data_IF_585630252338
#
_entry.id   IF_585630252338
#
_cell.length_a   1.000
_cell.length_b   1.000
_cell.length_c   1.000
_cell.angle_alpha   90.00
_cell.angle_beta   90.00
_cell.angle_gamma   90.00
#
_symmetry.space_group_name_H-M   'P 1'
#
loop_
_entity.id
_entity.type
_entity.pdbx_description
1 polymer ?
#
# COMPACT_ATOMS: atom_id res chain seq x y z
N UNK A 1 25.94 -5.16 53.51
CA UNK A 1 24.95 -5.63 53.06
C UNK A 1 24.84 -5.03 51.58
N UNK A 2 24.60 -3.76 51.77
CA UNK A 2 24.56 -2.70 50.74
C UNK A 2 25.71 -2.93 49.48
N UNK A 3 27.03 -2.36 49.92
CA UNK A 3 28.00 -2.78 49.14
C UNK A 3 28.13 -4.11 48.39
N UNK A 4 27.86 -5.09 49.29
CA UNK A 4 27.98 -6.47 48.42
C UNK A 4 26.99 -6.34 47.35
N UNK A 5 25.84 -6.09 47.95
CA UNK A 5 24.56 -6.17 46.27
C UNK A 5 24.95 -5.20 45.24
N UNK A 6 26.14 -3.98 45.26
CA UNK A 6 26.44 -3.28 44.42
C UNK A 6 27.29 -4.29 43.25
N UNK A 7 28.10 -5.14 43.78
CA UNK A 7 29.24 -6.11 43.03
C UNK A 7 28.18 -7.54 42.15
N UNK A 8 27.58 -7.94 43.47
CA UNK A 8 26.77 -9.31 42.87
C UNK A 8 25.76 -9.09 41.49
N UNK A 9 24.91 -7.75 41.99
CA UNK A 9 23.93 -7.35 40.34
C UNK A 9 24.82 -7.42 39.44
N UNK A 10 26.02 -6.83 39.01
CA UNK A 10 26.56 -7.04 37.69
C UNK A 10 27.10 -8.03 36.98
N UNK A 11 27.60 -9.07 38.04
CA UNK A 11 28.20 -10.37 38.03
C UNK A 11 26.74 -11.47 37.48
N UNK A 12 25.82 -11.01 38.09
CA UNK A 12 24.80 -12.11 37.57
C UNK A 12 23.95 -11.60 36.43
N UNK A 13 24.02 -10.53 36.22
CA UNK A 13 23.21 -9.84 34.96
C UNK A 13 24.39 -10.15 34.03
N UNK A 14 25.59 -10.16 33.88
CA UNK A 14 26.57 -10.62 33.02
C UNK A 14 26.58 -12.12 32.95
N UNK A 15 26.23 -12.99 34.11
CA UNK A 15 26.09 -14.41 33.37
C UNK A 15 24.68 -14.67 32.99
N UNK A 16 23.81 -13.82 33.25
CA UNK A 16 22.47 -14.34 32.70
C UNK A 16 22.18 -13.62 31.28
N UNK A 17 23.30 -12.58 31.12
CA UNK A 17 23.33 -12.03 29.32
C UNK A 17 23.72 -13.03 28.58
N UNK A 18 24.90 -13.98 28.97
CA UNK A 18 26.14 -14.48 28.85
C UNK A 18 25.03 -15.78 28.30
N UNK A 19 24.39 -16.53 29.14
CA UNK A 19 23.69 -17.44 28.50
C UNK A 19 22.35 -17.51 27.71
N UNK A 20 21.93 -15.93 27.59
CA UNK A 20 20.99 -15.80 27.05
C UNK A 20 21.52 -15.61 25.13
N UNK A 21 22.70 -15.34 25.38
CA UNK A 21 23.87 -14.69 24.07
C UNK A 21 24.56 -16.52 23.65
N UNK A 22 24.58 -17.90 24.74
CA UNK A 22 24.88 -18.78 23.79
C UNK A 22 23.60 -19.43 23.42
N UNK A 23 22.54 -19.32 24.08
CA UNK A 23 21.09 -19.54 23.85
C UNK A 23 20.73 -19.32 22.24
N UNK A 24 20.90 -18.32 22.01
CA UNK A 24 20.38 -18.08 20.76
C UNK A 24 21.78 -18.31 19.73
N UNK A 25 23.04 -18.08 19.94
CA UNK A 25 24.07 -18.54 18.96
C UNK A 25 24.22 -19.61 18.52
N UNK A 26 22.80 -20.78 19.87
CA UNK A 26 22.74 -22.26 19.21
C UNK A 26 21.21 -22.28 18.34
N UNK A 27 20.61 -21.68 18.96
CA UNK A 27 19.15 -21.66 18.59
C UNK A 27 19.40 -20.87 16.83
N UNK A 28 19.20 -20.01 16.53
CA UNK A 28 19.55 -19.30 15.42
C UNK A 28 19.70 -20.70 14.04
N UNK A 29 20.96 -20.95 14.11
CA UNK A 29 20.88 -21.99 12.97
C UNK A 29 19.99 -23.34 12.88
N UNK A 30 19.54 -23.35 13.72
CA UNK A 30 18.32 -24.28 13.91
C UNK A 30 17.42 -24.05 12.97
N UNK A 31 16.87 -22.57 13.64
CA UNK A 31 15.52 -22.39 13.07
C UNK A 31 15.88 -21.59 11.82
N UNK A 32 16.90 -21.34 11.29
CA UNK A 32 17.44 -20.79 9.90
C UNK A 32 16.96 -22.50 9.01
N UNK A 33 17.46 -23.13 10.08
CA UNK A 33 17.69 -24.59 8.98
C UNK A 33 16.13 -25.02 8.48
N UNK A 34 15.51 -25.16 9.83
CA UNK A 34 14.16 -25.55 9.87
C UNK A 34 12.80 -24.47 9.14
N UNK A 35 13.17 -23.19 9.18
CA UNK A 35 12.53 -22.41 8.56
C UNK A 35 11.28 -21.69 9.65
N UNK A 36 11.04 -20.35 9.92
CA UNK A 36 10.02 -19.83 10.90
C UNK A 36 8.88 -20.30 11.10
N UNK A 37 8.30 -21.01 10.23
CA UNK A 37 7.03 -21.18 10.14
C UNK A 37 6.85 -22.83 10.47
N UNK A 38 8.05 -23.39 10.43
CA UNK A 38 8.43 -25.17 11.41
C UNK A 38 8.57 -24.87 12.40
N UNK A 39 8.91 -24.16 13.27
CA UNK A 39 9.17 -24.09 14.55
C UNK A 39 8.46 -22.96 15.92
N UNK A 40 8.08 -24.16 16.53
CA UNK A 40 7.38 -23.76 17.49
C UNK A 40 8.22 -22.88 18.57
N UNK A 41 8.10 -22.10 19.49
CA UNK A 41 8.87 -21.37 20.27
C UNK A 41 7.84 -20.81 21.59
N UNK A 42 7.01 -21.21 21.45
CA UNK A 42 6.14 -21.05 22.51
C UNK A 42 7.04 -21.80 23.90
N UNK A 43 7.46 -22.53 24.10
CA UNK A 43 8.40 -22.98 25.34
C UNK A 43 9.19 -22.40 25.87
N UNK A 44 9.35 -20.87 25.18
CA UNK A 44 10.22 -20.16 26.04
C UNK A 44 9.23 -18.86 26.39
N UNK A 45 9.66 -18.10 27.27
CA UNK A 45 8.94 -16.72 27.91
C UNK A 45 8.93 -15.53 26.29
N UNK A 46 7.92 -14.78 26.47
CA UNK A 46 8.02 -13.78 25.71
C UNK A 46 9.28 -13.40 25.12
N UNK A 47 10.53 -12.67 26.06
CA UNK A 47 11.16 -11.99 25.86
C UNK A 47 12.20 -12.39 25.22
N UNK A 48 12.62 -13.95 25.34
CA UNK A 48 13.74 -14.93 24.66
C UNK A 48 12.76 -15.47 23.70
N UNK A 49 11.88 -15.40 23.45
CA UNK A 49 11.17 -15.98 21.70
C UNK A 49 11.55 -14.32 21.26
N UNK A 50 11.16 -13.14 21.43
CA UNK A 50 11.56 -12.22 21.01
C UNK A 50 12.99 -11.75 20.03
N UNK A 51 14.27 -12.21 21.50
CA UNK A 51 15.31 -12.12 21.13
C UNK A 51 15.60 -13.12 20.21
N UNK A 52 15.52 -14.47 20.40
CA UNK A 52 15.59 -15.34 19.54
C UNK A 52 15.03 -15.42 17.48
N UNK A 53 14.37 -14.80 17.77
CA UNK A 53 13.28 -13.71 16.41
C UNK A 53 14.22 -13.19 15.80
N UNK A 54 14.81 -11.68 16.50
CA UNK A 54 15.13 -10.88 16.53
C UNK A 54 17.01 -11.26 15.68
N UNK A 55 17.34 -12.34 16.37
CA UNK A 55 18.49 -13.09 16.10
C UNK A 55 18.86 -13.75 14.77
N UNK A 56 17.69 -14.31 14.26
CA UNK A 56 17.37 -15.42 13.26
C UNK A 56 16.91 -13.89 11.95
N UNK A 57 16.06 -12.74 12.39
CA UNK A 57 16.22 -11.74 11.34
C UNK A 57 17.20 -11.18 10.92
N UNK A 58 18.17 -11.07 12.24
CA UNK A 58 19.41 -10.22 11.93
C UNK A 58 20.48 -11.15 10.82
N UNK A 59 20.67 -12.67 10.92
CA UNK A 59 20.78 -13.36 10.32
C UNK A 59 20.34 -13.63 8.64
N UNK A 60 18.91 -13.15 8.47
CA UNK A 60 18.38 -12.99 7.03
C UNK A 60 18.65 -11.95 6.46
N UNK A 61 18.89 -10.93 7.22
CA UNK A 61 19.27 -9.69 6.53
C UNK A 61 20.36 -10.11 6.14
N UNK A 62 21.47 -10.14 6.75
CA UNK A 62 22.99 -10.39 6.28
C UNK A 62 22.97 -11.28 5.12
N UNK A 63 22.13 -12.30 5.11
CA UNK A 63 22.02 -13.40 3.82
C UNK A 63 21.43 -12.79 2.80
N UNK A 64 20.97 -11.48 2.51
CA UNK A 64 20.06 -11.10 1.65
C UNK A 64 18.57 -11.70 1.52
N UNK A 65 18.18 -12.48 2.67
CA UNK A 65 17.06 -12.74 2.37
C UNK A 65 16.18 -11.75 3.09
N UNK A 66 15.81 -10.62 2.84
CA UNK A 66 14.70 -9.75 3.25
C UNK A 66 13.52 -9.90 3.90
N UNK A 67 12.70 -10.42 2.95
CA UNK A 67 11.26 -10.88 3.21
C UNK A 67 11.30 -11.94 4.32
N UNK A 68 11.98 -12.58 4.39
CA UNK A 68 11.70 -13.85 5.35
C UNK A 68 12.58 -12.80 6.93
N UNK A 69 13.42 -12.04 6.75
CA UNK A 69 13.97 -11.00 7.93
C UNK A 69 12.72 -9.72 8.13
N UNK A 70 12.18 -9.42 7.36
CA UNK A 70 10.32 -8.74 7.65
C UNK A 70 9.65 -9.92 8.59
N UNK A 71 9.38 -10.44 7.84
CA UNK A 71 8.16 -11.78 8.74
C UNK A 71 8.65 -11.57 10.17
N UNK A 72 10.25 -12.42 10.63
CA UNK A 72 10.69 -12.17 11.44
C UNK A 72 10.88 -11.49 12.65
N UNK A 73 11.26 -10.21 12.02
CA UNK A 73 10.32 -9.06 12.35
C UNK A 73 9.24 -8.66 13.15
N UNK A 74 8.45 -8.56 12.01
CA UNK A 74 7.01 -8.57 12.25
C UNK A 74 6.44 -9.68 14.02
N UNK A 75 7.03 -11.03 13.59
CA UNK A 75 6.72 -11.67 14.74
C UNK A 75 7.48 -11.19 16.00
N UNK A 76 8.48 -10.27 16.01
CA UNK A 76 9.30 -10.10 17.11
C UNK A 76 8.77 -8.81 17.39
N UNK A 77 7.52 -8.43 17.15
CA UNK A 77 6.95 -6.77 16.89
C UNK A 77 8.32 -5.59 17.14
N UNK A 78 9.49 -6.14 16.34
CA UNK A 78 10.35 -4.98 16.44
C UNK A 78 10.46 -4.13 15.24
N UNK A 79 9.80 -3.12 15.80
CA UNK A 79 9.32 -1.73 15.16
C UNK A 79 10.24 -0.83 14.34
N UNK A 80 11.55 -1.11 15.48
CA UNK A 80 12.58 -0.17 14.95
C UNK A 80 13.30 -0.84 13.69
N UNK A 81 13.36 -2.53 13.54
CA UNK A 81 14.26 -2.74 12.74
C UNK A 81 13.82 -2.56 11.35
N UNK A 82 12.31 -2.78 11.77
CA UNK A 82 11.23 -2.86 10.45
C UNK A 82 11.59 -1.18 9.71
N UNK A 83 11.60 -0.25 10.56
CA UNK A 83 11.90 1.17 9.91
C UNK A 83 12.80 1.20 9.52
N UNK A 84 13.86 0.48 9.80
CA UNK A 84 15.57 0.17 9.04
C UNK A 84 15.44 -0.24 7.78
N UNK A 85 14.66 -1.03 7.88
CA UNK A 85 14.45 -1.94 6.58
C UNK A 85 13.91 -1.15 5.73
N UNK A 86 12.86 -0.64 6.07
CA UNK A 86 12.12 0.57 5.43
C UNK A 86 12.80 1.77 5.09
N UNK A 87 13.95 1.94 5.89
CA UNK A 87 14.35 3.25 5.15
C UNK A 87 15.88 3.01 4.31
N UNK A 88 15.95 1.90 4.26
CA UNK A 88 17.09 0.87 3.75
C UNK A 88 16.17 1.06 2.15
N UNK A 89 15.19 0.48 2.01
CA UNK A 89 14.22 0.56 0.42
C UNK A 89 14.05 2.02 0.17
N UNK A 90 13.74 2.68 1.07
CA UNK A 90 13.75 4.13 0.53
C UNK A 90 14.73 4.80 -0.08
N UNK A 91 15.82 4.38 0.46
CA UNK A 91 16.92 4.80 -0.29
C UNK A 91 17.79 4.16 -1.60
N UNK A 92 17.31 3.07 -1.74
CA UNK A 92 16.76 2.44 -2.60
C UNK A 92 15.39 2.98 -4.21
N UNK A 93 14.80 3.75 -3.91
CA UNK A 93 13.79 4.40 -4.02
C UNK A 93 12.41 2.76 -4.32
N UNK A 94 13.01 2.51 -3.85
CA UNK A 94 11.95 0.65 -3.36
C UNK A 94 10.62 1.54 -2.41
N UNK A 95 9.77 2.42 -3.41
CA UNK A 95 8.72 2.81 -1.95
C UNK A 95 7.94 1.93 -1.23
N UNK A 96 7.15 0.76 -2.88
CA UNK A 96 5.93 0.37 -2.32
C UNK A 96 6.72 -0.92 -1.08
N UNK A 97 7.76 -1.11 -0.87
CA UNK A 97 8.55 -2.01 -0.16
C UNK A 97 8.34 -1.36 0.92
N UNK A 98 9.34 0.00 1.17
CA UNK A 98 9.55 0.73 2.17
C UNK A 98 8.00 1.27 3.21
N UNK A 99 6.85 1.79 2.38
CA UNK A 99 5.98 1.86 2.52
C UNK A 99 5.19 0.48 3.63
N UNK A 100 5.36 -0.57 2.91
CA UNK A 100 4.44 -1.96 3.32
C UNK A 100 5.61 -1.97 4.99
N UNK A 101 6.99 -1.62 5.21
CA UNK A 101 7.40 -2.12 6.24
C UNK A 101 7.48 -1.15 7.27
N UNK A 102 7.49 0.48 7.15
CA UNK A 102 6.68 1.69 8.05
C UNK A 102 4.63 1.18 8.35
N UNK A 103 4.39 0.61 7.48
CA UNK A 103 2.80 0.69 7.92
C UNK A 103 2.89 -0.64 8.90
N UNK A 104 3.88 -1.70 8.76
CA UNK A 104 3.97 -2.78 9.79
C UNK A 104 4.02 -2.53 11.28
N UNK A 105 4.87 -1.62 11.57
CA UNK A 105 5.76 -0.86 12.06
C UNK A 105 5.30 0.21 12.61
N UNK A 106 3.88 0.76 12.05
CA UNK A 106 2.95 1.87 12.88
C UNK A 106 3.57 3.43 12.91
N UNK A 107 4.85 2.99 11.98
CA UNK A 107 5.40 4.76 11.64
C UNK A 107 4.74 5.24 10.86
N UNK A 108 3.82 6.17 11.23
CA UNK A 108 3.17 7.15 10.53
C UNK A 108 3.58 8.22 9.94
N UNK A 109 4.45 9.00 10.73
CA UNK A 109 5.87 9.43 9.81
C UNK A 109 6.30 9.36 9.39
N UNK A 110 6.89 8.33 9.09
CA UNK A 110 7.73 7.86 7.84
C UNK A 110 6.71 7.48 6.84
N UNK A 111 5.92 6.87 7.19
CA UNK A 111 4.83 6.75 5.71
C UNK A 111 3.90 8.23 5.38
N UNK A 112 4.04 9.24 6.05
CA UNK A 112 4.03 10.85 5.55
C UNK A 112 4.91 11.25 5.12
N UNK A 113 6.15 10.85 5.04
CA UNK A 113 7.26 11.25 4.63
C UNK A 113 7.92 10.60 3.39
N UNK A 114 7.77 9.47 3.02
CA UNK A 114 7.81 8.86 1.85
C UNK A 114 6.90 8.51 0.85
N UNK A 115 5.10 9.00 1.34
CA UNK A 115 4.60 9.89 0.54
C UNK A 115 4.56 11.30 0.07
N UNK A 116 5.04 12.37 1.16
CA UNK A 116 5.31 13.56 0.01
C UNK A 116 6.52 13.11 -0.96
N UNK A 117 7.97 12.83 -0.83
CA UNK A 117 8.24 12.16 -1.62
C UNK A 117 7.96 11.58 -3.15
N UNK A 118 7.44 10.97 -2.54
CA UNK A 118 6.05 10.12 -3.96
C UNK A 118 5.75 10.87 -4.61
N UNK A 119 4.79 11.67 -4.27
CA UNK A 119 4.35 12.83 -5.15
C UNK A 119 5.23 13.64 -5.65
N UNK A 120 5.84 14.32 -4.53
CA UNK A 120 6.82 15.15 -5.67
C UNK A 120 7.70 14.32 -6.85
N UNK A 121 8.27 13.48 -6.55
CA UNK A 121 8.76 12.40 -7.24
C UNK A 121 7.53 11.76 -9.17
N UNK A 122 6.21 12.18 -8.67
CA UNK A 122 5.49 11.71 -9.48
C UNK A 122 5.28 10.26 -9.46
N UNK A 123 5.33 9.30 -8.35
CA UNK A 123 5.41 8.44 -7.92
C UNK A 123 3.45 8.47 -7.14
N UNK A 124 2.67 8.27 -8.30
CA UNK A 124 1.39 8.39 -8.03
C UNK A 124 1.00 7.50 -6.93
N UNK A 125 0.68 6.35 -7.38
CA UNK A 125 0.31 5.19 -7.10
C UNK A 125 1.18 4.56 -5.07
N UNK A 126 2.37 4.82 -5.41
CA UNK A 126 2.98 4.86 -3.84
C UNK A 126 2.52 6.31 -2.88
N UNK A 127 2.53 7.17 -3.28
CA UNK A 127 1.56 8.47 -2.81
C UNK A 127 0.39 8.01 -2.40
N UNK A 128 -0.49 7.38 -3.36
CA UNK A 128 -1.94 7.18 -2.89
C UNK A 128 -2.19 6.21 -1.64
N UNK A 129 -1.21 4.98 -1.71
CA UNK A 129 -0.87 4.23 -0.68
C UNK A 129 -0.09 4.56 0.56
N UNK A 130 0.34 4.91 0.65
CA UNK A 130 1.26 6.29 1.54
C UNK A 130 -0.15 6.44 2.73
N UNK A 131 -0.91 7.69 1.86
CA UNK A 131 -1.86 8.69 2.78
C UNK A 131 -3.39 7.93 2.70
N UNK A 132 -3.17 6.94 2.05
CA UNK A 132 -4.21 6.18 2.45
C UNK A 132 -3.96 5.30 4.04
N UNK A 133 -2.92 4.97 3.96
CA UNK A 133 -2.56 3.97 5.15
C UNK A 133 -2.65 4.85 5.99
N UNK A 134 -2.15 6.27 6.03
CA UNK A 134 -2.36 7.50 7.06
C UNK A 134 -3.60 8.04 7.64
N UNK A 135 -4.42 7.51 6.25
CA UNK A 135 -6.15 8.02 6.04
C UNK A 135 -5.92 9.93 6.26
N UNK A 136 -4.86 10.66 5.43
CA UNK A 136 -4.95 11.90 5.15
C UNK A 136 -5.33 12.78 4.38
N UNK A 137 -6.62 12.64 4.25
CA UNK A 137 -7.81 13.39 3.03
C UNK A 137 -7.25 14.49 2.64
N UNK A 138 -6.40 15.22 2.94
CA UNK A 138 -5.79 16.72 2.98
C UNK A 138 -4.95 16.32 1.90
N UNK A 139 -3.94 15.13 2.09
CA UNK A 139 -3.05 14.70 1.24
C UNK A 139 -3.23 14.29 -0.32
N UNK A 140 -4.32 13.24 0.29
CA UNK A 140 -4.71 12.43 -1.08
C UNK A 140 -5.09 13.38 -1.59
N UNK A 141 -6.14 14.47 -1.53
CA UNK A 141 -7.03 15.48 -2.30
C UNK A 141 -5.79 16.23 -3.36
N UNK A 142 -4.89 16.43 -2.65
CA UNK A 142 -3.38 17.01 -3.88
C UNK A 142 -2.68 15.93 -3.97
N UNK A 143 -2.74 14.63 -4.12
CA UNK A 143 -2.24 13.73 -4.91
C UNK A 143 -3.75 13.61 -6.01
N UNK A 144 -4.65 13.77 -5.76
CA UNK A 144 -5.86 13.72 -6.69
C UNK A 144 -5.58 15.20 -7.84
N UNK A 145 -5.64 16.17 -7.25
CA UNK A 145 -5.08 17.31 -7.84
C UNK A 145 -4.24 17.30 -9.11
N UNK A 146 -2.43 17.02 -8.57
CA UNK A 146 -1.82 16.80 -8.85
C UNK A 146 -1.51 15.70 -10.33
N UNK A 147 -2.24 14.44 -10.12
CA UNK A 147 -3.27 13.66 -10.90
C UNK A 147 -3.35 14.05 -11.81
N UNK A 148 -4.51 14.74 -11.89
CA UNK A 148 -5.53 15.70 -13.10
C UNK A 148 -4.06 16.33 -13.90
N UNK A 149 -3.64 17.71 -12.66
CA UNK A 149 -2.69 18.73 -13.72
C UNK A 149 -1.89 17.63 -14.80
N UNK A 150 -1.23 16.27 -14.24
CA UNK A 150 -0.34 15.69 -14.97
C UNK A 150 -0.93 14.87 -15.68
N UNK A 151 -2.38 14.39 -15.97
CA UNK A 151 -3.43 13.56 -17.18
C UNK A 151 -2.92 12.69 -16.75
N UNK A 152 -3.05 11.92 -15.28
CA UNK A 152 -3.09 10.37 -14.96
C UNK A 152 -4.06 10.57 -14.21
N UNK A 153 -5.11 10.25 -15.24
CA UNK A 153 -6.71 10.02 -14.73
C UNK A 153 -6.94 8.87 -14.12
N UNK A 154 -6.31 7.64 -14.71
CA UNK A 154 -6.53 6.75 -13.47
C UNK A 154 -6.48 6.66 -12.14
N UNK A 155 -5.46 7.66 -11.71
CA UNK A 155 -4.99 7.65 -10.14
C UNK A 155 -5.93 8.59 -9.76
N UNK A 156 -6.49 9.63 -10.83
CA UNK A 156 -7.02 10.69 -9.73
C UNK A 156 -8.67 9.95 -9.38
N UNK A 157 -8.73 9.53 -10.88
CA UNK A 157 -10.32 8.52 -10.44
C UNK A 157 -10.33 7.75 -9.32
N UNK A 158 -9.58 6.87 -8.87
CA UNK A 158 -8.94 6.34 -7.64
C UNK A 158 -9.25 7.11 -6.39
N UNK A 159 -8.30 8.43 -6.23
CA UNK A 159 -8.49 9.27 -5.23
C UNK A 159 -9.55 9.63 -4.94
N UNK A 160 -10.17 10.68 -5.62
CA UNK A 160 -11.71 11.22 -5.74
C UNK A 160 -12.79 9.92 -5.32
N UNK A 161 -12.49 8.94 -5.94
CA UNK A 161 -13.28 7.84 -5.71
C UNK A 161 -13.73 7.35 -4.29
N UNK A 162 -12.20 7.62 -4.00
CA UNK A 162 -11.69 6.97 -2.51
C UNK A 162 -12.19 8.32 -1.51
N UNK A 163 -11.93 9.52 -1.67
CA UNK A 163 -12.83 10.88 -1.14
C UNK A 163 -14.22 10.96 -1.55
N UNK A 164 -14.94 10.17 -2.36
CA UNK A 164 -16.43 10.17 -2.58
C UNK A 164 -16.60 11.73 -3.22
N UNK A 165 -15.48 12.20 -3.87
CA UNK A 165 -15.60 13.65 -4.44
C UNK A 165 -16.02 13.74 -5.69
N UNK A 166 -17.34 13.36 -5.62
CA UNK A 166 -18.69 13.58 -7.26
C UNK A 166 -17.82 14.91 -8.12
N UNK A 167 -18.01 15.99 -7.86
CA UNK A 167 -17.65 17.13 -8.35
C UNK A 167 -15.84 17.33 -9.07
N UNK A 168 -15.30 16.51 -8.86
CA UNK A 168 -13.98 16.51 -8.60
C UNK A 168 -13.92 14.99 -10.09
N UNK A 169 -14.67 13.98 -9.51
CA UNK A 169 -14.83 13.39 -10.73
C UNK A 169 -15.43 13.31 -11.87
N UNK A 170 -16.24 14.12 -11.63
CA UNK A 170 -17.31 15.16 -13.18
C UNK A 170 -15.70 15.56 -13.89
N UNK A 171 -15.14 16.58 -12.82
CA UNK A 171 -13.77 16.95 -13.68
C UNK A 171 -13.02 16.34 -14.08
N UNK A 172 -12.62 15.30 -14.10
CA UNK A 172 -11.40 14.55 -14.13
C UNK A 172 -12.01 13.85 -15.56
N UNK A 173 -14.11 13.41 -15.52
CA UNK A 173 -14.34 12.63 -16.63
C UNK A 173 -14.48 13.87 -17.77
N UNK A 174 -14.88 15.30 -17.76
CA UNK A 174 -14.58 16.03 -18.41
C UNK A 174 -13.63 16.43 -18.98
N UNK A 175 -12.26 16.34 -18.57
CA UNK A 175 -10.56 16.48 -19.30
C UNK A 175 -10.52 15.31 -19.99
N UNK A 176 -10.77 13.89 -19.68
CA UNK A 176 -10.58 12.75 -20.27
C UNK A 176 -11.42 12.69 -21.70
N UNK A 177 -12.79 13.36 -21.77
CA UNK A 177 -13.67 13.95 -22.62
C UNK A 177 -12.90 14.26 -23.79
N UNK A 178 -11.95 15.64 -23.24
CA UNK A 178 -11.34 16.32 -24.07
C UNK A 178 -9.84 16.08 -24.99
N UNK A 179 -9.44 14.97 -24.48
CA UNK A 179 -8.18 14.32 -24.27
C UNK A 179 -8.26 12.80 -25.55
N UNK A 180 -9.84 12.68 -25.16
CA UNK A 180 -10.24 11.50 -25.87
C UNK A 180 -10.08 10.11 -25.13
N UNK A 181 -9.83 10.22 -24.13
CA UNK A 181 -9.98 9.08 -23.25
C UNK A 181 -11.82 8.60 -22.81
N UNK A 182 -12.49 8.22 -23.56
CA UNK A 182 -13.79 8.30 -23.34
C UNK A 182 -14.12 7.11 -22.32
N UNK A 183 -13.21 6.16 -22.46
CA UNK A 183 -13.39 4.81 -21.64
C UNK A 183 -13.09 5.51 -19.73
N UNK A 184 -11.80 6.21 -19.84
CA UNK A 184 -11.79 7.07 -19.09
C UNK A 184 -13.06 7.57 -17.99
N UNK A 185 -13.49 8.62 -18.74
CA UNK A 185 -14.30 9.16 -18.71
C UNK A 185 -15.86 9.08 -18.16
N UNK A 186 -15.89 7.66 -18.96
CA UNK A 186 -17.54 6.72 -18.53
C UNK A 186 -17.11 6.52 -17.00
N UNK A 187 -15.73 5.44 -16.82
CA UNK A 187 -15.23 5.44 -15.46
C UNK A 187 -15.58 6.24 -14.70
N UNK A 188 -15.02 7.40 -14.65
CA UNK A 188 -15.04 8.50 -14.02
C UNK A 188 -16.29 9.07 -13.42
N UNK A 189 -17.42 9.13 -14.62
CA UNK A 189 -18.80 9.71 -14.67
C UNK A 189 -19.72 8.17 -13.73
N UNK A 190 -19.35 7.58 -14.19
CA UNK A 190 -19.75 6.05 -13.13
C UNK A 190 -19.90 6.53 -11.56
N UNK A 191 -18.88 6.68 -11.50
CA UNK A 191 -18.30 7.21 -9.92
C UNK A 191 -18.87 8.33 -9.55
N UNK A 192 -19.41 9.24 -10.08
CA UNK A 192 -19.64 10.98 -9.62
C UNK A 192 -21.15 10.38 -9.92
N UNK A 193 -21.38 9.28 -10.25
CA UNK A 193 -22.70 9.38 -10.55
C UNK A 193 -23.62 10.00 -11.95
N UNK A 194 -23.20 10.35 -12.60
CA UNK A 194 -23.61 11.47 -13.49
C UNK A 194 -24.10 10.77 -14.98
N UNK A 195 -25.65 10.28 -14.31
CA UNK A 195 -26.29 9.66 -16.02
C UNK A 195 -26.55 10.85 -16.84
N UNK A 196 -26.34 11.99 -16.80
CA UNK A 196 -26.68 12.57 -18.06
C UNK A 196 -25.01 12.78 -19.14
N UNK A 197 -23.92 13.32 -18.27
CA UNK A 197 -22.72 12.79 -18.77
C UNK A 197 -21.88 11.38 -18.99
N UNK A 198 -22.86 10.47 -18.86
CA UNK A 198 -22.56 9.06 -19.06
C UNK A 198 -23.46 9.08 -20.62
N UNK A 199 -24.34 9.28 -21.07
CA UNK A 199 -25.40 9.63 -22.13
C UNK A 199 -24.42 10.50 -23.25
N UNK A 200 -23.91 11.33 -22.42
CA UNK A 200 -23.33 12.27 -23.19
C UNK A 200 -21.96 11.22 -24.10
N UNK A 201 -21.23 10.76 -23.18
CA UNK A 201 -20.17 9.88 -24.07
C UNK A 201 -20.78 8.69 -24.28
N UNK A 202 -21.84 7.93 -24.26
CA UNK A 202 -22.73 7.15 -25.10
C UNK A 202 -23.00 7.82 -26.13
N UNK A 203 -23.04 9.02 -26.53
CA UNK A 203 -23.30 9.55 -27.71
C UNK A 203 -22.03 9.86 -28.69
N UNK A 204 -20.95 10.07 -28.21
CA UNK A 204 -19.89 10.48 -28.59
C UNK A 204 -19.50 8.71 -29.36
N UNK A 205 -19.94 8.08 -28.17
CA UNK A 205 -19.27 6.29 -28.69
C UNK A 205 -20.13 5.65 -30.18
N UNK A 206 -21.35 6.44 -29.92
CA UNK A 206 -22.42 6.05 -31.16
C UNK A 206 -21.68 7.28 -32.49
N UNK A 207 -21.74 8.04 -32.40
CA UNK A 207 -21.14 8.48 -33.29
C UNK A 207 -19.55 8.55 -34.10
N UNK A 208 -18.71 7.28 -33.25
CA UNK A 208 -17.44 7.18 -33.45
C UNK A 208 -17.70 5.73 -34.07
N UNK A 209 -19.00 5.26 -34.16
CA UNK A 209 -19.19 4.05 -34.38
C UNK A 209 -18.52 2.57 -33.54
N UNK A 210 -18.34 2.72 -32.36
CA UNK A 210 -17.78 2.11 -31.11
C UNK A 210 -19.13 1.94 -30.54
N UNK A 211 -19.97 0.92 -31.45
CA UNK A 211 -21.19 0.55 -30.78
C UNK A 211 -21.46 -0.31 -28.94
N UNK A 212 -20.22 -0.86 -29.27
CA UNK A 212 -20.07 -1.88 -27.83
C UNK A 212 -19.99 -0.73 -26.93
N UNK A 213 -19.11 0.37 -26.76
CA UNK A 213 -18.90 1.16 -25.89
C UNK A 213 -20.13 2.04 -25.70
N UNK A 214 -20.68 2.15 -26.59
CA UNK A 214 -21.76 3.05 -26.51
C UNK A 214 -23.07 2.06 -25.52
N UNK A 215 -22.92 0.84 -25.97
CA UNK A 215 -24.17 0.11 -25.43
C UNK A 215 -23.61 -0.23 -23.81
N UNK A 216 -22.53 -0.22 -23.50
CA UNK A 216 -22.01 -0.68 -21.58
C UNK A 216 -22.14 0.97 -21.38
N UNK A 217 -22.09 1.81 -21.52
CA UNK A 217 -22.33 3.21 -20.97
C UNK A 217 -23.56 3.70 -21.01
N UNK A 218 -24.27 3.47 -22.12
CA UNK A 218 -25.58 3.75 -21.90
C UNK A 218 -26.39 3.05 -20.81
N UNK A 219 -25.77 1.49 -20.81
CA UNK A 219 -26.44 0.40 -19.80
C UNK A 219 -25.89 1.26 -18.58
N UNK A 220 -24.86 1.83 -18.28
CA UNK A 220 -24.46 1.79 -16.96
C UNK A 220 -24.90 3.39 -16.32
N UNK A 221 -25.21 3.82 -17.22
CA UNK A 221 -26.45 5.23 -17.38
C UNK A 221 -27.73 4.85 -16.94
N UNK A 222 -28.29 3.85 -17.52
CA UNK A 222 -29.56 3.23 -17.20
C UNK A 222 -30.67 3.96 -18.11
N UNK A 223 -29.79 4.07 -19.60
CA UNK A 223 -30.84 4.79 -20.24
C UNK A 223 -31.76 3.39 -21.36
N UNK A 224 -32.26 3.07 -21.04
CA UNK A 224 -33.39 1.50 -21.66
C UNK A 224 -33.63 1.99 -22.92
N UNK A 225 -33.86 3.35 -23.70
CA UNK A 225 -34.34 3.99 -24.71
C UNK A 225 -33.06 3.23 -25.73
N UNK A 226 -31.80 3.62 -25.55
CA UNK A 226 -30.73 3.81 -26.51
C UNK A 226 -30.16 2.22 -26.53
N UNK A 227 -30.11 1.59 -25.07
CA UNK A 227 -30.09 0.42 -25.16
C UNK A 227 -30.87 -0.68 -26.29
N UNK A 228 -32.68 -0.47 -26.19
CA UNK A 228 -33.29 -1.19 -26.95
C UNK A 228 -32.89 -0.76 -28.72
N UNK A 229 -32.98 0.39 -28.79
CA UNK A 229 -32.54 1.20 -30.15
C UNK A 229 -31.33 -0.08 -30.55
N UNK A 230 -30.09 -0.09 -29.62
CA UNK A 230 -29.11 -0.31 -29.99
C UNK A 230 -29.03 -2.13 -30.04
N UNK A 231 -30.15 -2.44 -29.25
CA UNK A 231 -30.34 -4.27 -29.46
C UNK A 231 -30.87 -4.36 -30.68
N UNK A 232 -31.87 -3.89 -31.11
CA UNK A 232 -33.55 -3.96 -32.44
C UNK A 232 -32.28 -3.73 -33.84
N UNK A 233 -31.22 -2.70 -33.77
CA UNK A 233 -30.86 -2.15 -34.79
C UNK A 233 -29.74 -2.69 -35.13
N UNK A 234 -28.51 -3.05 -34.40
CA UNK A 234 -27.48 -3.87 -34.29
C UNK A 234 -27.45 -5.08 -33.78
N UNK A 235 -27.64 -5.64 -33.43
CA UNK A 235 -28.32 -7.02 -32.52
C UNK A 235 -27.05 -6.97 -31.54
N UNK A 236 -26.95 -6.24 -30.87
CA UNK A 236 -26.07 -6.07 -29.62
C UNK A 236 -26.89 -6.73 -28.41
N UNK A 237 -25.84 -7.48 -27.67
CA UNK A 237 -26.57 -8.16 -26.19
C UNK A 237 -25.94 -8.25 -24.94
#
# INVERSE_FOLDING_TARGET
MVDQLKNIVPELVQKFNAEKEDTFKRMVPIVLKKGLENTNLDMFGEDMQRGILNAVAEELVKKGRTKEAIAAYMKAKNKDKLIEIGDSYKNMNMFSHAIECYWIAEARDRLMAVGEVCLRDGQMADAIKAFQLVEDKTRLLLVGDECLKREKYESAIEVFRFLSHRDKLVTVGDECVKHDQLVLAAKAYEFAQSKEKLNNVGDIFLQKEQLNNAYEVYRIAGNTIMIEFLRENFNMA
#
